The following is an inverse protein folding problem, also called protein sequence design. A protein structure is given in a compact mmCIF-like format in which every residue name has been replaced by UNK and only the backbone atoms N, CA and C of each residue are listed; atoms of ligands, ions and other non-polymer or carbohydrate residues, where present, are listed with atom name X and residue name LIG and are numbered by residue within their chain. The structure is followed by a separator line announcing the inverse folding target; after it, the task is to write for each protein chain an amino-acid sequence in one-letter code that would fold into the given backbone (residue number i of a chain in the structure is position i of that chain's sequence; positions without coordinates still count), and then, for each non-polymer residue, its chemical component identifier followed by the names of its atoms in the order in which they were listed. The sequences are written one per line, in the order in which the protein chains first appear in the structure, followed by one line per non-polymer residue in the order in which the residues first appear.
data_IF_325855225977
#
_entry.id   IF_325855225977
#
_cell.length_a   1.000
_cell.length_b   1.000
_cell.length_c   1.000
_cell.angle_alpha   90.00
_cell.angle_beta   90.00
_cell.angle_gamma   90.00
#
_symmetry.space_group_name_H-M   'P 1'
#
loop_
_entity.id
_entity.type
_entity.pdbx_description
1 polymer ?
#
# COMPACT_ATOMS: atom_id res chain seq x y z
N UNK A 1 11.16 2.82 -23.21
CA UNK A 1 11.07 1.55 -22.21
C UNK A 1 9.39 1.43 -21.39
N UNK A 2 9.68 -0.61 -21.96
CA UNK A 2 8.16 -1.09 -20.97
C UNK A 2 9.59 -1.06 -19.31
N UNK A 3 8.02 -0.39 -18.42
CA UNK A 3 8.44 -0.44 -17.03
C UNK A 3 8.36 -2.21 -16.68
N UNK A 4 9.33 -2.72 -15.87
CA UNK A 4 9.10 -4.49 -15.88
C UNK A 4 8.13 -4.11 -14.93
N UNK A 5 7.11 -5.14 -14.87
CA UNK A 5 5.73 -5.20 -14.10
C UNK A 5 6.30 -4.54 -12.39
N UNK A 6 5.44 -3.74 -11.99
CA UNK A 6 5.39 -3.43 -10.76
C UNK A 6 5.67 -3.88 -9.71
N UNK A 7 5.04 -5.21 -9.42
CA UNK A 7 4.73 -6.64 -8.55
C UNK A 7 6.29 -6.55 -8.19
N UNK A 8 7.17 -6.69 -9.58
CA UNK A 8 8.15 -7.78 -9.56
C UNK A 8 9.23 -6.54 -8.84
N UNK A 9 8.80 -5.43 -8.30
CA UNK A 9 10.11 -4.61 -7.41
C UNK A 9 10.38 -5.29 -5.64
N UNK A 10 9.18 -5.92 -5.38
CA UNK A 10 9.49 -6.49 -3.97
C UNK A 10 9.74 -7.48 -3.86
N UNK A 11 10.83 -8.15 -4.89
CA UNK A 11 11.31 -9.55 -5.06
C UNK A 11 12.40 -9.90 -4.56
N UNK A 12 12.96 -10.89 -4.13
CA UNK A 12 14.87 -11.58 -4.24
C UNK A 12 15.28 -9.90 -2.93
N UNK A 13 16.13 -10.25 -3.37
CA UNK A 13 17.46 -8.77 -2.49
C UNK A 13 16.34 -7.69 -1.65
N UNK A 14 15.33 -7.50 -2.53
CA UNK A 14 14.92 -6.39 -2.46
C UNK A 14 13.80 -6.47 -1.12
N UNK A 15 12.79 -7.57 -0.95
CA UNK A 15 11.84 -7.89 -0.46
C UNK A 15 12.69 -8.56 1.10
N UNK A 16 14.42 -9.10 1.17
CA UNK A 16 14.76 -8.99 2.54
C UNK A 16 14.93 -7.86 2.89
N UNK A 17 15.57 -6.73 2.06
CA UNK A 17 16.17 -5.70 2.97
C UNK A 17 14.94 -4.40 2.89
N UNK A 18 14.08 -4.70 2.57
CA UNK A 18 12.90 -3.78 2.67
C UNK A 18 12.95 -3.16 4.17
N UNK A 19 12.37 -3.90 4.80
CA UNK A 19 12.01 -3.17 5.71
C UNK A 19 13.08 -2.56 7.00
N UNK A 20 13.94 -3.63 7.21
CA UNK A 20 14.87 -2.57 7.65
C UNK A 20 15.80 -1.26 7.31
N UNK A 21 15.63 -1.18 5.97
CA UNK A 21 16.13 -0.39 5.56
C UNK A 21 14.67 0.97 4.84
N UNK A 22 13.70 0.83 5.20
CA UNK A 22 12.33 1.34 4.50
C UNK A 22 12.36 2.01 5.80
N UNK A 23 12.40 1.63 7.14
CA UNK A 23 12.33 2.36 8.75
C UNK A 23 10.48 2.78 8.74
N UNK A 24 10.49 1.21 8.86
CA UNK A 24 8.66 1.29 9.81
C UNK A 24 7.77 1.87 9.16
N UNK A 25 6.04 1.43 9.83
CA UNK A 25 5.21 2.36 9.67
C UNK A 25 5.20 3.63 10.57
N UNK A 26 5.15 4.74 10.90
CA UNK A 26 5.06 5.37 11.61
C UNK A 26 3.63 5.34 12.87
N UNK A 27 2.58 4.82 12.55
CA UNK A 27 1.30 4.24 13.07
C UNK A 27 0.72 3.37 12.54
N UNK A 28 0.54 2.16 13.13
CA UNK A 28 -0.50 1.11 12.63
C UNK A 28 -2.11 1.32 13.21
N UNK A 29 -1.80 1.96 14.42
CA UNK A 29 -3.18 2.62 15.37
C UNK A 29 -4.11 2.92 14.36
N UNK A 30 -3.70 3.75 13.62
CA UNK A 30 -5.07 4.46 12.58
C UNK A 30 -5.57 3.15 11.85
N UNK A 31 -4.80 2.54 11.29
CA UNK A 31 -5.21 1.21 10.94
C UNK A 31 -6.39 0.21 11.49
N UNK A 32 -6.46 0.43 12.87
CA UNK A 32 -7.11 -0.47 14.22
C UNK A 32 -8.16 0.41 14.28
N UNK A 33 -8.32 1.89 14.37
CA UNK A 33 -9.13 2.56 14.85
C UNK A 33 -10.37 2.35 13.24
N UNK A 34 -9.57 2.39 12.68
CA UNK A 34 -10.30 2.40 11.07
C UNK A 34 -11.51 0.86 10.70
N UNK A 35 -10.37 -0.06 11.63
CA UNK A 35 -11.48 -1.27 11.33
C UNK A 35 -12.31 -0.72 12.68
N UNK A 36 -12.21 -0.74 13.77
CA UNK A 36 -12.56 -0.72 15.25
C UNK A 36 -14.18 0.14 14.57
N UNK A 37 -14.15 1.47 13.95
CA UNK A 37 -14.47 2.31 13.41
C UNK A 37 -15.90 1.95 12.64
N UNK A 38 -15.60 1.10 11.58
CA UNK A 38 -15.82 0.63 10.59
C UNK A 38 -16.60 -1.08 10.40
N UNK A 39 -16.26 -1.89 10.99
CA UNK A 39 -16.21 -2.73 11.59
C UNK A 39 -15.68 -4.01 11.01
N UNK A 40 -15.40 -5.21 11.62
CA UNK A 40 -15.03 -6.53 11.02
C UNK A 40 -16.07 -7.46 10.04
N UNK A 41 -15.64 -8.55 9.56
CA UNK A 41 -13.82 -8.81 8.92
C UNK A 41 -13.36 -7.34 7.81
N UNK A 42 -12.01 -7.44 8.27
CA UNK A 42 -10.99 -6.24 7.53
C UNK A 42 -10.05 -6.87 6.47
N UNK A 43 -10.17 -6.40 4.78
CA UNK A 43 -9.01 -6.37 4.27
C UNK A 43 -7.89 -5.40 4.07
N UNK A 44 -6.41 -6.15 4.26
CA UNK A 44 -5.61 -5.10 3.42
C UNK A 44 -5.03 -5.97 2.13
N UNK A 45 -4.77 -4.52 1.26
CA UNK A 45 -4.20 -4.93 0.00
C UNK A 45 -3.46 -4.20 0.05
N UNK A 46 -2.14 -4.80 -0.53
CA UNK A 46 -0.74 -5.20 -0.28
C UNK A 46 -0.14 -5.06 0.87
N UNK A 47 -0.53 -6.00 1.37
CA UNK A 47 -0.37 -6.18 2.94
C UNK A 47 1.40 -6.71 3.01
N UNK A 48 2.28 -6.57 1.85
CA UNK A 48 3.97 -6.71 2.25
C UNK A 48 4.46 -8.29 3.35
N UNK A 49 5.28 -7.20 3.93
CA UNK A 49 5.67 -8.16 4.89
C UNK A 49 5.18 -8.31 6.62
N UNK A 50 3.39 -7.66 6.50
CA UNK A 50 2.99 -7.68 7.60
C UNK A 50 2.48 -6.46 8.41
N UNK A 51 3.20 -5.44 7.56
CA UNK A 51 3.06 -4.05 8.56
C UNK A 51 2.08 -3.08 7.79
N UNK A 52 0.42 -2.13 8.16
CA UNK A 52 0.34 -3.10 9.67
C UNK A 52 -0.61 -3.91 9.71
N UNK A 53 -0.31 -4.86 8.76
CA UNK A 53 -1.51 -6.23 9.14
C UNK A 53 -1.60 -6.89 10.10
N UNK A 54 -0.21 -7.57 10.73
CA UNK A 54 -0.20 -8.20 11.72
C UNK A 54 -0.13 -7.54 12.87
N UNK A 55 -0.18 -6.13 12.68
CA UNK A 55 -0.65 -5.35 14.10
C UNK A 55 -2.33 -5.30 14.60
N UNK A 56 -2.91 -5.64 13.16
CA UNK A 56 -4.14 -5.23 13.45
C UNK A 56 -4.93 -7.12 14.73
N UNK A 57 -3.80 -7.83 13.42
CA UNK A 57 -3.71 -9.36 14.07
C UNK A 57 -4.01 -9.84 15.36
N UNK A 58 -2.92 -8.95 15.96
CA UNK A 58 -2.10 -9.05 17.49
C UNK A 58 -2.95 -8.03 18.42
N UNK A 59 -4.04 -7.20 17.87
CA UNK A 59 -4.71 -6.54 18.45
C UNK A 59 -6.58 -7.28 18.48
N UNK A 60 -6.43 -8.47 18.10
CA UNK A 60 -7.55 -9.14 17.81
C UNK A 60 -8.74 -9.00 16.88
N UNK A 61 -8.06 -8.43 15.69
CA UNK A 61 -9.20 -7.98 14.78
C UNK A 61 -9.25 -9.24 13.66
N UNK A 62 -10.08 -9.24 13.15
CA UNK A 62 -10.30 -10.62 11.89
C UNK A 62 -10.34 -9.84 10.52
N UNK A 63 -8.56 -9.71 10.44
CA UNK A 63 -8.14 -9.06 9.15
C UNK A 63 -7.54 -10.07 8.29
N UNK A 64 -7.29 -10.12 7.09
CA UNK A 64 -6.95 -10.72 6.24
C UNK A 64 -6.37 -10.00 4.93
N UNK A 65 -5.28 -10.41 4.34
CA UNK A 65 -4.24 -9.84 3.38
C UNK A 65 -3.91 -10.13 2.24
N UNK A 66 -3.79 -9.43 1.53
CA UNK A 66 -3.38 -9.38 -0.22
C UNK A 66 -2.19 -8.68 -0.41
N UNK A 67 -1.63 -10.04 -1.04
CA UNK A 67 -0.41 -9.36 -1.91
C UNK A 67 0.15 -9.98 -3.02
N UNK A 68 1.29 -9.36 -3.94
CA UNK A 68 1.56 -9.60 -5.08
C UNK A 68 2.65 -10.34 -5.18
N UNK A 69 3.33 -10.18 -4.23
CA UNK A 69 4.61 -10.34 -3.90
C UNK A 69 4.73 -11.84 -2.89
N UNK A 70 5.12 -12.87 -3.74
CA UNK A 70 5.34 -13.71 -2.87
C UNK A 70 6.49 -13.93 -1.52
N UNK A 71 7.42 -13.39 -1.98
CA UNK A 71 8.54 -13.28 -1.01
C UNK A 71 8.07 -12.65 0.31
N UNK A 72 7.36 -11.29 -0.12
CA UNK A 72 6.95 -10.83 1.13
C UNK A 72 6.07 -11.42 1.82
N UNK A 73 5.17 -12.18 1.25
CA UNK A 73 3.95 -12.81 2.20
C UNK A 73 4.96 -13.75 2.81
N UNK A 74 6.15 -14.36 2.42
CA UNK A 74 6.86 -15.58 2.48
C UNK A 74 7.28 -15.00 4.45
N UNK A 75 7.59 -13.80 4.32
CA UNK A 75 8.61 -12.71 5.64
C UNK A 75 7.17 -12.47 6.02
N UNK A 76 6.19 -12.13 5.62
CA UNK A 76 4.84 -12.04 6.79
C UNK A 76 4.49 -13.16 7.56
N UNK A 77 4.34 -14.25 6.96
CA UNK A 77 4.27 -15.52 7.36
C UNK A 77 4.93 -15.95 8.41
N UNK A 78 6.03 -15.82 8.26
CA UNK A 78 7.15 -15.64 9.48
C UNK A 78 7.17 -15.13 10.23
N UNK A 79 6.95 -13.72 10.30
CA UNK A 79 6.73 -13.20 11.75
C UNK A 79 5.32 -13.37 11.81
N UNK A 80 4.36 -13.90 11.02
CA UNK A 80 3.31 -14.03 11.94
C UNK A 80 3.56 -15.36 12.67
N UNK A 81 4.26 -16.38 12.84
CA UNK A 81 4.59 -17.50 13.42
C UNK A 81 5.44 -17.03 14.55
N UNK A 82 6.37 -16.31 14.62
CA UNK A 82 7.26 -15.82 15.48
C UNK A 82 6.00 -14.76 16.80
N UNK A 83 5.19 -14.09 15.87
CA UNK A 83 4.55 -13.62 16.73
C UNK A 83 3.34 -14.42 17.25
N UNK A 84 3.36 -15.98 17.41
CA UNK A 84 2.21 -16.97 17.27
C UNK A 84 0.64 -16.47 16.61
N UNK A 85 0.52 -15.80 15.87
CA UNK A 85 -0.80 -15.26 14.94
C UNK A 85 -0.71 -16.27 13.88
N UNK A 86 -2.16 -16.44 13.37
CA UNK A 86 -3.16 -17.16 12.44
C UNK A 86 -3.25 -16.19 11.71
N UNK A 87 -2.77 -16.40 9.83
CA UNK A 87 -2.76 -15.07 9.29
C UNK A 87 -3.63 -16.10 8.21
N UNK A 88 -4.50 -14.81 7.14
CA UNK A 88 -5.09 -15.50 6.15
C UNK A 88 -4.14 -14.70 5.09
N UNK A 89 -3.63 -15.21 3.76
CA UNK A 89 -2.76 -14.23 2.90
C UNK A 89 -3.07 -14.66 1.58
N UNK A 90 -3.61 -13.85 1.13
CA UNK A 90 -4.01 -14.11 -0.15
C UNK A 90 -2.96 -13.62 -1.37
N UNK A 91 -1.99 -14.45 -2.63
CA UNK A 91 -1.12 -13.98 -3.33
C UNK A 91 -2.07 -14.01 -4.35
N UNK A 92 -2.23 -12.54 -5.15
CA UNK A 92 -2.38 -12.01 -6.25
C UNK A 92 -2.20 -10.63 -6.01
N UNK A 93 -2.77 -9.70 -7.49
CA UNK A 93 -2.45 -8.85 -7.99
C UNK A 93 -3.52 -8.23 -7.38
N UNK A 94 -3.27 -6.85 -6.69
CA UNK A 94 -4.73 -6.04 -6.07
C UNK A 94 -5.54 -5.71 -7.02
N UNK A 95 -5.34 -5.73 -8.75
CA UNK A 95 -6.47 -5.59 -9.96
C UNK A 95 -7.67 -6.92 -9.84
N UNK A 96 -6.79 -8.21 -9.38
CA UNK A 96 -6.98 -8.94 -9.93
C UNK A 96 -6.91 -10.12 -8.81
N UNK A 97 -7.92 -10.50 -7.98
CA UNK A 97 -8.26 -11.27 -6.76
C UNK A 97 -10.18 -11.95 -6.71
N UNK A 98 -9.93 -12.95 -6.56
CA UNK A 98 -11.74 -13.29 -5.71
C UNK A 98 -11.56 -13.94 -4.42
N UNK A 99 -11.97 -13.73 -3.40
CA UNK A 99 -11.97 -13.77 -1.95
C UNK A 99 -13.56 -14.02 -2.22
N UNK A 100 -14.15 -15.24 -1.34
CA UNK A 100 -15.04 -16.14 -1.36
C UNK A 100 -15.67 -15.01 0.00
N UNK A 101 -15.47 -13.91 0.42
CA UNK A 101 -15.66 -13.00 1.42
C UNK A 101 -15.94 -11.86 1.20
N UNK A 102 -16.65 -10.87 2.35
CA UNK A 102 -17.03 -9.75 2.39
C UNK A 102 -16.41 -9.14 3.29
N UNK A 103 -16.15 -7.76 3.16
CA UNK A 103 -15.57 -6.69 4.14
C UNK A 103 -15.94 -5.52 4.34
N UNK A 104 -16.17 -5.79 5.67
CA UNK A 104 -16.60 -4.29 6.32
C UNK A 104 -15.98 -2.91 5.98
N UNK A 105 -14.39 -3.23 6.44
CA UNK A 105 -13.18 -2.07 6.42
C UNK A 105 -12.21 -3.39 5.45
N UNK A 106 -11.78 -1.95 4.25
CA UNK A 106 -10.74 -2.66 3.32
C UNK A 106 -10.29 -1.06 3.60
N UNK A 107 -8.45 -1.52 3.45
CA UNK A 107 -7.84 -0.37 3.51
C UNK A 107 -6.39 -1.32 2.20
N UNK A 108 -5.90 0.14 1.94
CA UNK A 108 -4.64 -0.24 1.10
C UNK A 108 -3.60 1.05 1.71
N UNK A 109 -2.55 0.68 2.79
CA UNK A 109 -1.85 1.69 3.21
C UNK A 109 -0.41 2.60 2.40
N UNK A 110 -0.08 3.03 3.18
CA UNK A 110 1.51 3.70 2.84
C UNK A 110 1.32 4.03 1.09
N UNK A 111 0.21 4.33 0.81
CA UNK A 111 0.61 5.14 -0.52
C UNK A 111 0.87 3.56 -2.00
N UNK A 112 0.45 2.29 -1.36
CA UNK A 112 0.72 1.36 -2.48
C UNK A 112 -0.57 1.34 -3.75
N UNK A 113 -1.43 1.94 -3.42
CA UNK A 113 -2.48 2.60 -4.34
C UNK A 113 -1.56 3.09 -5.55
N UNK A 114 -0.86 3.39 -5.23
CA UNK A 114 -0.01 4.41 -6.61
C UNK A 114 1.48 3.40 -7.03
N UNK A 115 0.97 2.49 -6.85
CA UNK A 115 2.26 1.42 -7.55
C UNK A 115 1.19 1.22 -8.83
N UNK A 116 0.32 1.23 -8.84
CA UNK A 116 -0.61 0.74 -10.32
C UNK A 116 0.31 1.61 -11.37
N UNK A 117 -0.12 1.61 -12.81
CA UNK A 117 0.82 2.05 -13.82
C UNK A 117 -0.21 2.82 -14.40
N UNK A 118 -1.88 2.63 -14.51
CA UNK A 118 -2.26 3.32 -15.21
C UNK A 118 -3.77 3.63 -13.80
N UNK A 119 -4.52 4.56 -14.57
CA UNK A 119 -6.48 4.61 -14.28
C UNK A 119 -7.13 3.54 -14.53
N UNK A 120 -6.87 2.74 -15.62
CA UNK A 120 -7.35 1.71 -15.66
C UNK A 120 -7.26 0.54 -14.73
N UNK A 121 -6.24 0.20 -14.59
CA UNK A 121 -5.56 -0.59 -13.56
C UNK A 121 -6.12 -0.05 -12.40
N UNK A 122 -6.47 0.72 -12.15
CA UNK A 122 -6.90 1.95 -11.06
C UNK A 122 -8.22 1.06 -11.18
N UNK A 123 -9.30 1.48 -12.17
CA UNK A 123 -10.87 1.07 -12.40
C UNK A 123 -10.74 -0.31 -11.91
N UNK A 124 -9.94 -1.16 -12.36
CA UNK A 124 -10.00 -2.46 -12.13
C UNK A 124 -9.77 -3.10 -10.77
N UNK A 125 -8.72 -2.14 -9.93
CA UNK A 125 -8.59 -2.73 -8.10
C UNK A 125 -10.37 -1.93 -7.56
N UNK A 126 -10.67 -1.03 -7.98
CA UNK A 126 -11.93 -0.39 -7.81
C UNK A 126 -12.92 -1.47 -8.04
N UNK A 127 -13.07 -2.02 -9.46
CA UNK A 127 -14.13 -3.10 -9.35
C UNK A 127 -14.03 -4.43 -8.38
N UNK A 128 -12.36 -4.79 -7.92
CA UNK A 128 -12.37 -5.68 -7.61
C UNK A 128 -12.30 -5.70 -6.26
N UNK A 129 -12.20 -4.33 -5.32
CA UNK A 129 -12.82 -4.26 -3.83
C UNK A 129 -14.03 -3.92 -3.75
N UNK A 130 -15.02 -3.56 -4.87
CA UNK A 130 -16.24 -3.59 -5.04
C UNK A 130 -16.79 -4.83 -4.65
N UNK A 131 -16.39 -6.21 -5.47
CA UNK A 131 -16.70 -7.70 -5.52
C UNK A 131 -15.92 -8.05 -4.27
N UNK A 132 -15.60 -7.84 -3.25
CA UNK A 132 -15.72 -7.96 -1.99
C UNK A 132 -15.84 -7.13 -0.71
N UNK A 133 -16.13 -5.66 -1.29
CA UNK A 133 -16.97 -4.70 0.14
C UNK A 133 -18.68 -5.23 0.31
N UNK A 134 -18.57 -5.03 1.89
CA UNK A 134 -19.80 -5.26 2.37
C UNK A 134 -20.76 -3.92 1.99
N UNK A 135 -21.77 -4.06 1.38
CA UNK A 135 -22.96 -2.94 0.92
C UNK A 135 -22.83 -1.55 1.64
N UNK A 136 -22.23 -1.78 3.47
CA UNK A 136 -22.56 -0.68 3.90
C UNK A 136 -21.04 -0.71 4.86
N UNK A 137 -19.65 -1.03 3.89
CA UNK A 137 -18.42 -1.29 4.00
C UNK A 137 -17.56 -0.16 3.65
N UNK A 138 -16.32 0.31 3.95
CA UNK A 138 -15.80 1.50 3.79
C UNK A 138 -14.47 0.94 3.48
N UNK A 139 -14.06 1.75 2.43
CA UNK A 139 -12.40 1.79 2.12
C UNK A 139 -11.49 2.72 2.65
N UNK A 140 -10.23 2.62 3.07
CA UNK A 140 -9.37 3.88 3.36
C UNK A 140 -8.11 3.38 2.11
N UNK A 141 -8.17 4.56 1.80
CA UNK A 141 -6.58 4.64 0.59
C UNK A 141 -6.15 5.67 1.13
N UNK A 142 -4.27 5.33 1.31
CA UNK A 142 -3.23 6.14 1.56
C UNK A 142 -2.86 6.95 0.16
N UNK A 143 -3.16 8.03 -0.30
CA UNK A 143 -2.22 8.44 -0.95
C UNK A 143 -1.01 9.16 -0.63
N UNK A 144 -0.14 8.64 -1.13
CA UNK A 144 0.98 9.55 -1.02
C UNK A 144 1.80 9.81 -2.39
N UNK A 145 1.75 11.09 -2.16
CA UNK A 145 1.87 11.77 -3.45
C UNK A 145 3.58 12.39 -3.30
N UNK A 146 4.40 11.49 -3.97
CA UNK A 146 5.55 12.18 -3.86
C UNK A 146 6.24 12.95 -5.02
N UNK A 147 7.05 14.22 -4.21
CA UNK A 147 7.91 15.30 -4.68
C UNK A 147 9.16 15.02 -5.81
N UNK A 148 8.86 15.24 -7.05
CA UNK A 148 10.34 14.27 -8.17
C UNK A 148 11.67 15.08 -7.60
N UNK A 149 11.30 16.19 -7.25
CA UNK A 149 12.66 17.35 -7.03
C UNK A 149 12.74 16.84 -5.51
N UNK A 150 12.40 16.49 -4.53
CA UNK A 150 12.93 15.88 -3.20
C UNK A 150 13.65 14.88 -3.12
N UNK A 151 13.48 13.69 -4.11
CA UNK A 151 13.49 12.37 -4.65
C UNK A 151 15.22 12.79 -5.41
N UNK A 152 14.90 13.65 -6.65
CA UNK A 152 16.56 14.14 -7.15
C UNK A 152 17.42 14.67 -6.27
N UNK A 153 17.23 15.49 -5.24
CA UNK A 153 18.21 15.81 -4.18
C UNK A 153 18.95 14.93 -3.07
N UNK A 154 17.95 13.49 -3.48
CA UNK A 154 18.80 12.29 -2.74
C UNK A 154 19.68 11.33 -3.73
N UNK A 155 19.65 11.89 -5.43
CA UNK A 155 20.28 10.49 -5.91
C UNK A 155 21.89 10.84 -5.42
N UNK A 156 22.57 9.62 -5.77
CA UNK A 156 23.77 8.95 -5.03
C UNK A 156 23.72 9.17 -3.23
N UNK A 157 23.03 9.42 -2.46
CA UNK A 157 22.99 9.37 -1.09
C UNK A 157 22.46 7.83 -1.05
N UNK A 158 23.02 7.28 -0.02
CA UNK A 158 22.06 5.71 0.38
C UNK A 158 22.08 5.73 1.96
N UNK A 159 21.50 5.40 2.46
CA UNK A 159 20.91 4.88 3.97
C UNK A 159 21.35 3.66 3.47
N UNK A 160 22.20 3.55 4.89
CA UNK A 160 23.06 2.26 5.19
C UNK A 160 22.78 1.99 6.58
N UNK A 161 22.40 0.42 6.85
CA UNK A 161 22.67 0.18 7.89
C UNK A 161 22.66 -1.73 8.77
N UNK A 162 23.49 -2.28 9.53
CA UNK A 162 23.38 -3.71 9.80
C UNK A 162 22.15 -4.32 10.05
N UNK A 163 22.44 -5.30 9.52
CA UNK A 163 21.12 -6.52 9.55
C UNK A 163 21.80 -7.84 9.43
N UNK A 164 21.67 -8.67 10.31
CA UNK A 164 22.24 -9.61 10.17
C UNK A 164 23.73 -9.94 10.11
N UNK A 165 24.15 -9.33 10.60
CA UNK A 165 26.01 -9.32 10.39
C UNK A 165 26.09 -8.88 9.04
N UNK A 166 25.30 -8.38 8.14
CA UNK A 166 25.81 -7.75 7.03
C UNK A 166 25.44 -6.58 7.01
N UNK A 167 26.06 -5.65 6.14
CA UNK A 167 26.05 -4.12 6.02
C UNK A 167 25.31 -3.98 4.81
N UNK A 168 24.27 -3.46 4.97
CA UNK A 168 22.80 -2.88 4.05
C UNK A 168 22.47 -2.21 3.48
N UNK A 169 22.36 -1.53 2.26
CA UNK A 169 21.95 -0.23 2.38
C UNK A 169 20.99 0.19 0.49
N UNK A 170 20.13 1.05 0.50
CA UNK A 170 19.45 1.57 -0.44
C UNK A 170 19.59 2.86 -0.52
N UNK A 171 19.61 3.21 -1.90
CA UNK A 171 19.94 4.27 -2.78
C UNK A 171 19.67 4.73 -4.06
N UNK A 172 18.86 6.13 -4.18
CA UNK A 172 18.45 6.48 -5.52
C UNK A 172 19.80 6.75 -6.72
N UNK A 173 19.53 5.92 -7.56
CA UNK A 173 20.38 5.79 -8.85
C UNK A 173 20.27 6.83 -9.87
N UNK A 174 18.59 7.11 -10.21
CA UNK A 174 18.33 7.88 -11.13
C UNK A 174 17.12 8.21 -10.89
N UNK A 175 16.38 9.40 -11.12
CA UNK A 175 14.28 9.56 -10.96
C UNK A 175 14.57 9.80 -12.97
N UNK A 176 13.29 9.23 -13.27
CA UNK A 176 12.43 10.10 -14.43
C UNK A 176 11.42 10.64 -13.73
N UNK A 177 10.61 11.47 -14.40
CA UNK A 177 9.46 12.04 -14.13
C UNK A 177 8.79 12.82 -15.28
N UNK A 178 7.69 12.18 -15.76
CA UNK A 178 6.90 12.27 -16.79
C UNK A 178 6.03 13.26 -16.07
N UNK A 179 5.83 15.03 -16.35
CA UNK A 179 4.65 15.64 -15.86
C UNK A 179 3.49 15.44 -17.14
N UNK A 180 3.78 14.94 -18.09
CA UNK A 180 2.54 14.66 -19.22
C UNK A 180 1.71 13.52 -18.78
N UNK A 181 2.45 12.28 -18.04
CA UNK A 181 1.19 11.17 -18.34
C UNK A 181 1.73 11.05 -16.46
N UNK A 182 2.03 11.72 -15.59
CA UNK A 182 2.64 11.97 -13.78
C UNK A 182 2.68 10.82 -13.79
N UNK A 183 4.19 10.02 -14.48
CA UNK A 183 4.50 9.20 -13.53
C UNK A 183 5.79 9.39 -13.56
N UNK A 184 6.58 8.72 -12.20
CA UNK A 184 7.75 8.83 -11.66
C UNK A 184 8.42 7.72 -11.66
N UNK A 185 9.30 7.35 -11.95
CA UNK A 185 10.24 6.03 -12.03
C UNK A 185 11.66 6.50 -11.28
N UNK A 186 11.87 6.07 -9.94
CA UNK A 186 13.30 6.21 -9.63
C UNK A 186 14.11 4.86 -9.44
N UNK A 187 15.65 5.21 -9.96
CA UNK A 187 15.79 3.77 -10.08
C UNK A 187 16.44 3.72 -8.44
N UNK A 188 16.07 2.51 -7.88
CA UNK A 188 17.05 1.88 -6.23
C UNK A 188 17.76 1.24 -6.68
N UNK A 189 18.85 1.10 -6.16
CA UNK A 189 20.45 -0.08 -5.73
C UNK A 189 20.15 -0.32 -4.26
N UNK A 190 19.91 -1.75 -4.20
CA UNK A 190 19.58 -2.21 -3.03
C UNK A 190 21.08 -3.26 -3.34
N UNK A 191 21.98 -3.17 -1.99
CA UNK A 191 23.27 -3.60 -1.55
C UNK A 191 23.31 -4.51 -0.41
N UNK A 192 23.92 -5.98 -0.01
CA UNK A 192 24.33 -6.87 0.56
C UNK A 192 25.86 -6.72 0.76
N UNK A 193 26.73 -6.14 1.75
CA UNK A 193 28.09 -6.80 1.97
C UNK A 193 28.26 -7.75 2.75
N UNK A 194 28.87 -8.57 2.76
CA UNK A 194 29.06 -9.23 4.08
C UNK A 194 30.39 -9.14 4.65
N UNK A 195 31.18 -9.44 5.99
CA UNK A 195 31.65 -9.34 6.92
C UNK A 195 33.33 -9.59 6.13
N UNK A 196 33.89 -9.91 5.08
CA UNK A 196 34.23 -10.60 4.40
C UNK A 196 34.84 -9.65 2.83
N UNK A 197 33.69 -8.60 2.57
CA UNK A 197 33.47 -7.88 2.09
C UNK A 197 32.97 -8.56 0.46
N UNK A 198 32.30 -9.24 0.51
CA UNK A 198 32.03 -10.25 -0.61
C UNK A 198 29.99 -9.12 -0.81
N UNK A 199 29.86 -8.81 -1.91
CA UNK A 199 28.83 -7.82 -2.37
C UNK A 199 28.05 -8.63 -2.92
N UNK A 200 26.64 -8.73 -2.63
CA UNK A 200 25.18 -8.87 -3.49
C UNK A 200 24.99 -7.38 -4.13
N UNK A 201 24.33 -7.25 -5.14
CA UNK A 201 24.13 -6.31 -5.82
C UNK A 201 22.41 -6.56 -6.71
N UNK A 202 21.19 -5.31 -6.42
CA UNK A 202 20.59 -5.74 -7.44
C UNK A 202 20.14 -3.47 -7.38
N UNK A 203 19.74 -3.43 -9.00
CA UNK A 203 18.78 -2.61 -9.56
C UNK A 203 17.35 -2.78 -9.49
N UNK A 204 16.90 -1.71 -8.99
CA UNK A 204 14.78 -2.35 -9.68
C UNK A 204 14.65 -0.90 -10.03
N UNK A 205 13.30 -0.70 -10.69
CA UNK A 205 12.88 1.03 -10.84
C UNK A 205 11.39 0.91 -10.10
N UNK A 206 11.45 1.61 -9.65
CA UNK A 206 10.32 1.61 -8.83
C UNK A 206 9.52 2.87 -9.25
N UNK A 207 8.85 2.13 -9.63
CA UNK A 207 7.29 3.17 -10.48
C UNK A 207 6.01 3.61 -9.62
N UNK A 208 5.74 4.67 -9.61
CA UNK A 208 4.81 5.22 -9.39
C UNK A 208 4.05 5.94 -10.48
N UNK A 209 2.47 5.85 -10.50
CA UNK A 209 1.39 6.94 -10.76
C UNK A 209 0.94 7.46 -9.78
N UNK A 210 1.63 8.84 -10.13
CA UNK A 210 1.02 9.96 -9.17
C UNK A 210 -0.35 10.88 -9.88
N UNK A 211 -1.39 10.92 -8.51
CA UNK A 211 -2.59 11.30 -9.10
C UNK A 211 -2.84 12.50 -7.94
N UNK A 212 -3.13 13.55 -8.64
CA UNK A 212 -3.49 14.81 -7.75
C UNK A 212 -5.25 14.09 -6.55
N UNK A 213 -5.15 14.23 -5.62
CA UNK A 213 -6.53 14.64 -5.17
C UNK A 213 -7.65 14.30 -5.51
N UNK A 214 -7.57 15.52 -6.22
CA UNK A 214 -8.72 16.11 -6.86
C UNK A 214 -9.19 14.66 -8.22
N UNK A 215 -7.91 13.92 -8.61
CA UNK A 215 -8.18 13.09 -9.75
C UNK A 215 -8.73 12.13 -9.37
N UNK A 216 -8.22 11.68 -7.94
CA UNK A 216 -8.20 10.40 -7.36
C UNK A 216 -9.58 9.83 -6.77
N UNK A 217 -10.10 11.26 -6.59
CA UNK A 217 -11.82 11.28 -6.09
C UNK A 217 -12.51 11.53 -7.26
N UNK A 218 -12.34 11.75 -8.30
CA UNK A 218 -12.60 11.71 -9.52
C UNK A 218 -13.08 10.23 -9.94
N UNK A 219 -11.82 9.45 -10.15
CA UNK A 219 -11.57 8.20 -10.37
C UNK A 219 -12.72 7.27 -9.45
N UNK A 220 -13.03 7.86 -8.63
CA UNK A 220 -13.22 6.91 -7.36
C UNK A 220 -14.86 7.17 -7.69
N UNK A 221 -14.92 8.60 -8.23
CA UNK A 221 -16.42 8.54 -7.98
C UNK A 221 -17.12 8.17 -9.23
N UNK A 222 -16.08 8.02 -10.46
CA UNK A 222 -16.26 7.08 -11.91
C UNK A 222 -16.43 5.73 -11.63
N UNK A 223 -16.00 5.39 -11.25
CA UNK A 223 -16.47 3.98 -10.55
C UNK A 223 -17.14 3.41 -9.15
N UNK A 224 -18.13 4.89 -9.01
CA UNK A 224 -19.33 4.07 -8.23
C UNK A 224 -19.55 4.09 -6.69
N UNK A 225 -18.19 5.15 -5.95
CA UNK A 225 -17.64 5.02 -5.23
C UNK A 225 -18.63 7.24 -4.54
N UNK A 226 -18.50 6.65 -3.64
CA UNK A 226 -18.81 8.34 -2.76
C UNK A 226 -17.30 8.27 -1.86
N UNK A 227 -17.10 9.77 -1.65
CA UNK A 227 -16.25 10.17 -1.05
C UNK A 227 -17.02 10.49 0.15
N UNK A 228 -16.29 9.79 1.46
CA UNK A 228 -16.85 9.70 2.84
C UNK A 228 -16.44 10.83 3.63
N UNK A 229 -14.71 10.75 3.22
CA UNK A 229 -14.08 11.83 3.84
C UNK A 229 -12.54 11.92 3.55
N UNK A 230 -12.15 13.43 3.65
CA UNK A 230 -10.40 13.38 3.20
C UNK A 230 -9.51 13.99 3.82
N UNK A 231 -8.59 13.32 4.65
CA UNK A 231 -7.94 13.90 5.73
C UNK A 231 -6.27 13.98 5.21
N UNK A 232 -5.53 14.77 5.68
CA UNK A 232 -4.31 15.05 5.28
C UNK A 232 -3.33 14.67 6.70
N UNK A 233 -2.57 13.90 6.95
CA UNK A 233 -1.65 13.47 8.06
C UNK A 233 -0.36 14.48 7.80
N UNK A 234 0.21 14.80 9.28
CA UNK A 234 1.30 15.48 9.59
C UNK A 234 2.65 14.51 8.44
N UNK A 235 2.67 13.64 8.33
CA UNK A 235 3.62 12.29 7.44
C UNK A 235 3.57 13.19 5.51
N UNK A 236 2.62 13.96 5.70
CA UNK A 236 2.13 13.82 3.76
C UNK A 236 1.48 13.15 3.42
N UNK A 237 0.94 11.64 4.15
CA UNK A 237 -0.37 11.03 3.90
C UNK A 237 -1.63 11.91 3.64
N UNK A 238 -1.82 11.45 2.65
CA UNK A 238 -3.41 11.57 2.33
C UNK A 238 -4.81 10.85 2.66
N UNK A 239 -5.18 10.57 3.64
CA UNK A 239 -6.42 9.51 3.69
C UNK A 239 -7.53 9.67 2.68
N UNK A 240 -7.59 8.78 2.02
CA UNK A 240 -9.17 9.12 1.60
C UNK A 240 -10.07 7.63 2.06
N UNK A 241 -10.86 8.41 2.71
CA UNK A 241 -12.23 7.28 2.79
C UNK A 241 -13.72 7.66 2.03
N UNK A 242 -14.29 5.98 1.50
CA UNK A 242 -15.09 5.55 0.60
C UNK A 242 -15.79 4.70 0.68
N UNK A 243 -16.71 5.11 0.55
CA UNK A 243 -17.89 3.88 0.23
C UNK A 243 -18.55 3.68 -1.27
N UNK A 244 -19.12 2.07 -1.32
CA UNK A 244 -20.18 2.21 -2.25
C UNK A 244 -21.76 1.89 -2.29
N UNK A 245 -22.19 2.71 -2.71
CA UNK A 245 -24.10 3.32 -2.21
C UNK A 245 -23.88 4.03 -2.10
N UNK A 246 -25.53 4.43 -3.01
CA UNK A 246 -25.83 6.22 -2.54
C UNK A 246 -25.97 6.57 -0.81
N UNK A 247 -25.94 6.93 -0.29
CA UNK A 247 -26.63 7.88 1.05
C UNK A 247 -28.03 8.37 0.16
N UNK A 248 -28.62 7.69 -0.15
CA UNK A 248 -30.47 7.53 0.93
C UNK A 248 -30.23 7.60 2.57
N UNK A 249 -29.60 8.55 2.44
CA UNK A 249 -29.75 8.98 4.31
C UNK A 249 -31.06 9.77 3.82
N UNK A 250 -32.24 9.17 4.37
CA UNK A 250 -33.18 9.99 3.90
C UNK A 250 -33.27 11.75 4.57
N UNK A 251 -33.96 12.16 3.40
CA UNK A 251 -34.58 13.58 3.86
C UNK A 251 -35.90 12.90 4.72
N UNK A 252 -35.60 12.92 6.25
CA UNK A 252 -36.71 13.28 7.08
C UNK A 252 -36.33 13.72 8.51
N UNK A 253 -36.93 14.19 8.80
CA UNK A 253 -36.64 14.86 10.21
C UNK A 253 -35.86 16.63 9.87
N UNK A 254 -36.13 17.40 9.48
CA UNK A 254 -37.16 18.45 10.25
C UNK A 254 -38.04 19.12 9.27
N UNK A 255 -39.11 18.84 8.84
CA UNK A 255 -40.21 19.56 8.67
C UNK A 255 -41.28 19.38 9.19
N UNK A 256 -42.28 20.66 10.60
CA UNK A 256 -42.84 20.52 11.76
C UNK A 256 -41.64 20.96 13.03
N UNK A 257 -41.71 21.78 13.64
CA UNK A 257 -42.96 22.93 14.00
C UNK A 257 -43.07 24.39 13.48
#
# INVERSE_FOLDING_TARGET
MRVSDPSNFYTGLVAELYEPLAGGIPDSNRFIKFVEKHGEPALEICCGTGLPFLDLLEAGLDVEGVDASKDMLEICETKANERGLHVTLHHAKMQDFKIPRRFRSVYIANGSITLLPSDDDLKQTLNTIIDCLDPAGVVLFDLDIPNPDDLRRNIGKFKETEYEGYRIRVGITQVDWSEKDSELIAKLRYERVSSKGEMESVDRDWFRKVWSVDRFCELLVCSGYYIAEVENLDSGIIQVFAGVGGRNLNQNQNTQS
#
